data_IF_600285509523
#
_entry.id   IF_600285509523
#
_cell.length_a   1.000
_cell.length_b   1.000
_cell.length_c   1.000
_cell.angle_alpha   90.00
_cell.angle_beta   90.00
_cell.angle_gamma   90.00
#
_symmetry.space_group_name_H-M   'P 1'
#
loop_
_entity.id
_entity.type
_entity.pdbx_description
1 polymer ?
#
# COMPACT_ATOMS: atom_id res chain seq x y z
N UNK A 1 2.67 -11.67 7.54
CA UNK A 1 2.98 -10.20 6.67
C UNK A 1 3.13 -10.58 5.77
N UNK A 2 4.17 -11.05 5.34
CA UNK A 2 4.58 -11.43 3.49
C UNK A 2 3.08 -11.80 3.30
N UNK A 3 2.48 -13.22 3.12
CA UNK A 3 1.35 -12.89 2.56
C UNK A 3 0.04 -12.09 2.59
N UNK A 4 -0.16 -11.30 3.22
CA UNK A 4 -0.76 -9.67 3.78
C UNK A 4 -0.46 -9.23 2.37
N UNK A 5 0.93 -8.73 2.46
CA UNK A 5 1.74 -7.64 1.30
C UNK A 5 1.44 -8.43 0.04
N UNK A 6 1.54 -9.74 -0.19
CA UNK A 6 1.00 -10.14 -1.56
C UNK A 6 -0.74 -10.71 -2.21
N UNK A 7 -1.32 -9.99 -0.78
CA UNK A 7 -2.44 -10.60 -0.98
C UNK A 7 -2.96 -11.75 -1.08
N UNK A 8 -2.13 -12.83 -0.60
CA UNK A 8 -2.76 -13.98 -0.10
C UNK A 8 -2.71 -14.38 1.25
N UNK A 9 -3.99 -13.37 1.39
CA UNK A 9 -3.65 -14.01 2.99
C UNK A 9 -4.88 -15.73 3.49
N UNK A 10 -5.20 -15.69 2.15
CA UNK A 10 -5.93 -17.13 2.45
C UNK A 10 -7.49 -16.86 2.84
N UNK A 11 -7.45 -15.61 3.41
CA UNK A 11 -8.69 -14.97 4.01
C UNK A 11 -9.90 -14.75 2.93
N UNK A 12 -10.65 -15.00 2.67
CA UNK A 12 -11.98 -14.92 1.80
C UNK A 12 -12.65 -13.18 1.22
N UNK A 13 -11.89 -11.98 0.98
CA UNK A 13 -12.28 -10.99 0.31
C UNK A 13 -13.80 -10.81 0.69
N UNK A 14 -14.28 -10.12 1.64
CA UNK A 14 -15.29 -9.28 2.10
C UNK A 14 -15.59 -7.89 2.43
N UNK A 15 -15.88 -7.29 0.70
CA UNK A 15 -16.05 -5.82 0.65
C UNK A 15 -17.42 -5.13 1.57
N UNK A 16 -18.28 -5.60 2.36
CA UNK A 16 -19.20 -5.49 3.33
C UNK A 16 -18.30 -5.76 4.79
N UNK A 17 -17.36 -5.79 4.89
CA UNK A 17 -17.29 -6.13 6.38
C UNK A 17 -17.22 -4.77 7.07
N UNK A 18 -16.87 -3.74 6.82
CA UNK A 18 -16.66 -2.41 7.11
C UNK A 18 -18.33 -1.97 7.56
N UNK A 19 -19.22 -2.31 7.01
CA UNK A 19 -20.24 -1.70 6.94
C UNK A 19 -21.73 -2.66 7.74
N UNK A 20 -20.28 -3.76 8.44
CA UNK A 20 -21.41 -4.56 9.70
C UNK A 20 -20.84 -4.93 11.03
N UNK A 21 -19.97 -3.25 11.50
CA UNK A 21 -19.80 -3.54 12.76
C UNK A 21 -18.31 -2.28 13.43
N UNK A 22 -18.28 -2.78 14.07
CA UNK A 22 -17.54 -1.85 14.64
C UNK A 22 -15.57 -2.83 14.93
N UNK A 23 -15.89 -3.55 15.30
CA UNK A 23 -14.70 -4.60 15.48
C UNK A 23 -13.43 -5.39 14.24
N UNK A 24 -13.54 -4.55 13.63
CA UNK A 24 -13.25 -4.97 12.25
C UNK A 24 -11.67 -6.18 12.23
N UNK A 25 -10.72 -5.83 13.37
CA UNK A 25 -9.69 -6.62 13.60
C UNK A 25 -10.10 -7.81 13.71
N UNK A 26 -11.63 -8.26 14.93
CA UNK A 26 -11.82 -9.21 15.03
C UNK A 26 -12.80 -10.03 14.04
N UNK A 27 -13.64 -9.10 13.40
CA UNK A 27 -13.85 -9.94 12.31
C UNK A 27 -13.53 -10.91 11.38
N UNK A 28 -12.16 -9.90 10.95
CA UNK A 28 -11.14 -10.34 10.21
C UNK A 28 -10.45 -11.82 10.47
N UNK A 29 -10.09 -11.56 11.76
CA UNK A 29 -9.63 -12.65 12.67
C UNK A 29 -10.37 -14.19 12.56
N UNK A 30 -11.23 -13.67 12.46
CA UNK A 30 -12.79 -14.99 13.05
C UNK A 30 -13.25 -15.73 11.73
N UNK A 31 -12.42 -14.88 10.49
CA UNK A 31 -12.93 -15.62 9.16
C UNK A 31 -12.29 -16.89 8.99
N UNK A 32 -12.46 -18.24 7.96
CA UNK A 32 -12.23 -19.30 7.77
C UNK A 32 -11.06 -18.71 6.98
N UNK A 33 -9.65 -19.07 6.87
CA UNK A 33 -8.81 -19.20 6.39
C UNK A 33 -8.53 -20.51 5.40
N UNK A 34 -8.21 -20.28 4.45
CA UNK A 34 -7.40 -21.32 3.58
C UNK A 34 -5.89 -21.38 3.48
N UNK A 35 -5.09 -22.35 3.08
CA UNK A 35 -3.52 -22.05 3.05
C UNK A 35 -3.23 -20.55 2.45
N UNK A 36 -2.19 -19.98 4.60
CA UNK A 36 -2.10 -18.88 3.19
C UNK A 36 -0.65 -18.61 2.26
N UNK A 37 -0.97 -17.74 1.42
CA UNK A 37 0.31 -17.83 0.36
C UNK A 37 -0.19 -18.69 -0.71
N UNK A 38 -0.86 -19.51 -1.14
CA UNK A 38 -1.46 -20.45 -2.19
C UNK A 38 -2.28 -19.83 -3.48
N UNK A 39 -3.46 -18.90 -2.79
CA UNK A 39 -4.12 -18.33 -3.97
C UNK A 39 -3.77 -16.11 -3.65
N UNK A 40 -3.69 -16.10 -4.85
CA UNK A 40 -3.97 -14.38 -4.98
C UNK A 40 -5.63 -13.89 -4.30
N UNK A 41 -5.66 -12.99 -3.60
CA UNK A 41 -7.29 -12.69 -3.22
C UNK A 41 -7.64 -11.76 -3.09
N UNK A 42 -7.11 -10.11 -3.80
CA UNK A 42 -7.19 -8.90 -3.36
C UNK A 42 -8.33 -8.97 -2.71
N UNK A 43 -7.80 -7.85 -1.58
CA UNK A 43 -8.85 -7.46 -0.49
C UNK A 43 -8.13 -6.16 0.14
N UNK A 44 -8.80 -4.70 0.72
CA UNK A 44 -8.75 -3.72 1.20
C UNK A 44 -7.81 -4.08 3.06
N UNK A 45 -9.35 -4.96 3.39
CA UNK A 45 -8.82 -5.53 4.72
C UNK A 45 -7.63 -6.28 4.87
N UNK A 46 -6.96 -6.60 3.88
CA UNK A 46 -5.39 -6.90 4.22
C UNK A 46 -4.63 -5.36 4.43
N UNK A 47 -4.71 -4.44 3.92
CA UNK A 47 -4.12 -3.28 3.89
C UNK A 47 -4.49 -2.91 5.54
N UNK A 48 -5.75 -2.98 5.33
CA UNK A 48 -6.08 -2.07 7.06
C UNK A 48 -5.23 -3.14 7.97
N UNK A 49 -5.41 -4.36 7.72
CA UNK A 49 -4.45 -5.12 8.74
C UNK A 49 -2.92 -5.43 9.09
N UNK A 50 -2.71 -4.86 8.29
CA UNK A 50 -0.78 -4.41 7.96
C UNK A 50 -0.67 -3.38 8.78
N UNK A 51 -2.06 -2.23 8.72
CA UNK A 51 -1.91 -0.61 9.03
C UNK A 51 -2.22 -1.23 11.01
N UNK A 52 -3.04 -2.06 11.33
CA UNK A 52 -3.37 -2.19 12.58
C UNK A 52 -1.40 -3.05 13.12
N UNK A 53 -1.07 -3.81 12.10
CA UNK A 53 -0.01 -4.34 12.70
C UNK A 53 0.86 -3.15 12.97
N UNK A 54 1.35 -2.59 12.19
CA UNK A 54 2.32 -1.13 12.01
C UNK A 54 1.77 0.08 13.60
N UNK A 55 -0.01 -0.07 13.85
CA UNK A 55 0.01 0.12 15.19
C UNK A 55 0.49 -0.63 16.44
N UNK A 56 0.00 -1.64 16.53
CA UNK A 56 0.44 -2.40 17.17
C UNK A 56 1.94 -2.58 18.14
N UNK A 57 2.86 -2.66 16.85
CA UNK A 57 4.08 -3.36 16.72
C UNK A 57 4.87 -1.90 17.33
N UNK A 58 4.15 -0.61 16.87
CA UNK A 58 5.46 0.86 16.83
C UNK A 58 4.40 1.42 17.82
N UNK A 59 3.50 1.17 18.61
CA UNK A 59 3.02 1.98 19.26
C UNK A 59 2.13 3.17 18.69
N UNK A 60 2.23 3.77 17.33
CA UNK A 60 2.01 4.93 16.76
C UNK A 60 0.99 4.51 15.99
N UNK A 61 -0.36 5.22 15.42
CA UNK A 61 -0.68 5.29 14.21
C UNK A 61 0.29 5.36 13.08
N UNK A 62 -0.47 4.44 11.53
CA UNK A 62 0.10 4.12 10.81
C UNK A 62 0.66 5.84 10.49
N UNK A 63 -0.39 6.90 10.27
CA UNK A 63 -0.06 8.70 10.60
C UNK A 63 0.72 9.21 10.99
N UNK A 64 0.93 8.56 12.25
CA UNK A 64 1.84 9.39 13.06
C UNK A 64 3.17 9.18 12.58
N UNK A 65 3.63 7.57 12.57
CA UNK A 65 5.13 6.47 11.81
C UNK A 65 5.23 7.38 10.59
N UNK A 66 4.40 7.75 9.47
CA UNK A 66 4.28 7.94 8.51
C UNK A 66 4.99 9.63 8.20
N UNK A 67 4.29 10.25 9.42
CA UNK A 67 4.19 11.72 9.17
C UNK A 67 6.17 11.87 9.82
N UNK A 68 6.42 11.03 10.71
CA UNK A 68 7.40 11.31 11.42
C UNK A 68 9.01 10.83 10.13
N UNK A 69 8.85 9.60 9.44
CA UNK A 69 9.87 8.85 8.92
C UNK A 69 9.75 9.29 7.49
N UNK A 70 8.54 9.67 6.97
CA UNK A 70 8.32 10.14 5.16
C UNK A 70 7.60 11.84 4.81
N UNK A 71 6.63 11.70 5.46
CA UNK A 71 6.18 12.84 4.93
C UNK A 71 6.32 14.01 5.54
N UNK A 72 7.00 14.38 7.05
CA UNK A 72 7.58 15.32 7.33
C UNK A 72 9.12 15.65 6.20
N UNK A 73 9.94 14.53 6.16
CA UNK A 73 11.14 14.29 5.18
C UNK A 73 11.22 14.73 3.76
N UNK A 74 9.74 14.74 3.54
CA UNK A 74 9.17 15.05 1.43
C UNK A 74 8.91 15.97 2.27
N UNK A 75 8.63 16.68 2.78
CA UNK A 75 7.68 18.14 2.93
C UNK A 75 6.49 17.77 2.53
N UNK A 76 5.41 16.74 2.41
CA UNK A 76 4.11 16.48 2.44
C UNK A 76 3.34 17.10 3.55
N UNK A 77 2.56 17.92 3.73
CA UNK A 77 1.69 19.08 4.43
C UNK A 77 0.35 18.56 4.75
N UNK A 78 -0.04 18.51 3.55
CA UNK A 78 -1.59 18.59 3.05
C UNK A 78 -1.98 17.17 2.95
N UNK A 79 -2.57 16.53 3.88
CA UNK A 79 -2.85 14.68 3.91
C UNK A 79 -4.32 14.49 5.21
N UNK A 80 -4.81 13.46 5.08
CA UNK A 80 -5.81 12.90 5.61
C UNK A 80 -5.68 11.81 5.67
N UNK A 81 -6.18 10.91 6.49
CA UNK A 81 -6.53 9.42 6.10
C UNK A 81 -7.31 8.72 7.16
N UNK A 82 -8.04 8.66 6.17
CA UNK A 82 -9.42 7.65 7.39
C UNK A 82 -9.33 6.94 8.90
N UNK A 83 -10.05 6.74 9.32
CA UNK A 83 -9.91 5.71 10.57
C UNK A 83 -11.00 4.80 10.75
N UNK A 84 -10.55 3.42 11.20
CA UNK A 84 -11.73 2.57 11.60
C UNK A 84 -12.48 3.44 12.65
N UNK A 85 -13.56 2.30 13.23
CA UNK A 85 -13.94 2.71 14.32
C UNK A 85 -13.14 2.20 15.90
N UNK A 86 -12.16 1.38 14.70
CA UNK A 86 -10.68 0.83 16.43
C UNK A 86 -9.81 1.80 16.54
N UNK A 87 -10.26 2.68 15.98
CA UNK A 87 -8.93 4.11 15.76
C UNK A 87 -7.55 3.48 15.48
N UNK A 88 -7.81 2.75 14.36
CA UNK A 88 -6.58 2.80 12.98
C UNK A 88 -6.47 2.85 11.80
N UNK A 89 -5.95 3.59 11.38
CA UNK A 89 -6.13 4.39 10.17
C UNK A 89 -6.41 2.76 9.00
N UNK A 90 -7.15 3.26 7.92
CA UNK A 90 -7.69 2.25 6.93
C UNK A 90 -7.09 1.85 6.18
N UNK A 91 -5.44 2.01 5.87
CA UNK A 91 -4.53 1.80 5.23
C UNK A 91 -4.72 1.55 3.60
N UNK A 92 -6.10 0.77 3.13
CA UNK A 92 -6.03 0.26 1.99
C UNK A 92 -7.16 1.65 1.04
N UNK A 93 -7.42 2.34 1.83
CA UNK A 93 -8.57 3.29 1.30
C UNK A 93 -8.28 4.56 2.18
N UNK A 94 -8.76 5.68 1.82
CA UNK A 94 -9.63 6.63 3.05
C UNK A 94 -8.34 7.58 2.62
N UNK A 95 -7.42 7.65 2.00
CA UNK A 95 -6.22 8.66 1.99
C UNK A 95 -6.69 10.02 1.10
N UNK A 96 -6.44 11.20 1.51
CA UNK A 96 -6.82 12.30 0.76
C UNK A 96 -5.41 12.63 0.53
N UNK A 97 -4.10 13.69 -0.18
CA UNK A 97 -3.09 13.59 -0.24
C UNK A 97 -3.47 14.91 -1.82
N UNK A 98 -2.23 15.42 -1.63
CA UNK A 98 -2.15 16.07 -3.09
C UNK A 98 -1.73 15.42 -4.15
N UNK A 99 -1.52 15.61 -5.32
CA UNK A 99 -0.70 14.84 -6.18
C UNK A 99 0.14 15.06 -6.57
N UNK A 100 1.04 16.18 -6.40
CA UNK A 100 2.27 16.49 -6.29
C UNK A 100 3.27 15.50 -4.99
N UNK A 101 2.02 15.55 -3.90
CA UNK A 101 2.87 14.59 -2.80
C UNK A 101 2.61 13.14 -3.31
N UNK A 102 2.06 12.27 -4.03
CA UNK A 102 1.82 11.26 -4.85
C UNK A 102 3.27 11.09 -5.63
N UNK A 103 3.43 12.08 -6.84
CA UNK A 103 4.42 11.84 -7.49
C UNK A 103 5.80 11.71 -6.61
N UNK A 104 5.93 12.50 -5.50
CA UNK A 104 6.81 12.18 -4.80
C UNK A 104 7.19 10.90 -3.88
N UNK A 105 6.23 9.71 -3.95
CA UNK A 105 6.38 8.64 -3.70
C UNK A 105 6.51 8.06 -4.43
N UNK A 106 6.01 8.36 -5.61
CA UNK A 106 6.44 7.52 -7.23
C UNK A 106 8.05 7.32 -7.24
N UNK A 107 9.09 9.49 -6.84
CA UNK A 107 10.10 9.52 -6.78
C UNK A 107 10.81 8.61 -6.12
N UNK A 108 10.22 8.30 -4.91
CA UNK A 108 10.74 7.63 -3.70
C UNK A 108 11.17 5.94 -4.14
N UNK A 109 10.20 6.00 -5.02
CA UNK A 109 10.61 4.70 -5.23
C UNK A 109 11.76 4.21 -6.86
N UNK A 110 11.68 5.35 -7.43
CA UNK A 110 13.06 5.26 -8.62
C UNK A 110 14.40 5.58 -8.30
N UNK A 111 14.15 6.36 -6.99
CA UNK A 111 15.04 6.63 -6.15
C UNK A 111 15.68 5.97 -5.06
N UNK A 112 15.12 4.68 -5.57
CA UNK A 112 15.25 3.36 -4.29
C UNK A 112 15.52 3.62 -2.94
N UNK A 113 14.24 4.34 -2.68
CA UNK A 113 13.99 5.34 -1.41
C UNK A 113 14.67 6.31 -0.49
N UNK A 114 15.52 6.53 -1.36
CA UNK A 114 16.33 8.09 -1.48
C UNK A 114 15.69 9.57 -1.55
N UNK A 115 16.08 10.24 -0.80
CA UNK A 115 15.49 10.79 -1.05
C UNK A 115 16.01 12.68 -0.52
N UNK A 116 16.34 13.55 -1.68
CA UNK A 116 17.81 14.48 -1.04
C UNK A 116 18.44 14.24 -0.36
N UNK A 117 18.93 13.20 -1.60
CA UNK A 117 20.53 12.29 -0.55
C UNK A 117 20.51 11.81 0.99
N UNK A 118 18.75 11.66 1.38
CA UNK A 118 18.81 10.60 2.67
C UNK A 118 17.81 9.04 2.31
N UNK A 119 18.63 8.31 2.91
CA UNK A 119 17.89 7.21 2.82
C UNK A 119 16.80 7.17 3.55
N UNK A 120 15.47 7.19 3.46
CA UNK A 120 14.16 7.13 4.14
C UNK A 120 13.26 5.69 3.92
N UNK A 121 13.88 5.04 3.26
CA UNK A 121 13.31 3.01 3.10
C UNK A 121 14.68 2.71 2.83
N UNK A 122 14.99 1.99 3.17
CA UNK A 122 15.94 0.84 2.76
C UNK A 122 15.95 0.70 0.98
N UNK A 123 17.02 0.12 0.34
CA UNK A 123 17.35 0.12 -0.94
C UNK A 123 16.46 -1.26 -1.10
N UNK A 124 17.23 -2.44 -0.76
CA UNK A 124 16.55 -3.67 -0.68
C UNK A 124 15.27 -3.29 -0.34
N UNK A 125 14.83 -3.11 0.30
CA UNK A 125 12.95 -3.33 0.46
C UNK A 125 12.51 -2.53 -0.58
N UNK A 126 12.38 -1.51 -1.38
CA UNK A 126 12.15 -0.98 -2.41
C UNK A 126 12.57 -1.84 -3.26
N UNK A 127 13.42 -2.40 -3.37
CA UNK A 127 13.54 -3.45 -4.69
C UNK A 127 12.70 -4.89 -4.49
N UNK A 128 12.90 -5.19 -3.02
CA UNK A 128 12.19 -6.42 -2.65
C UNK A 128 10.33 -5.76 -3.08
N UNK A 129 10.05 -4.65 -3.16
CA UNK A 129 8.49 -4.25 -3.03
C UNK A 129 8.21 -4.53 -4.33
N UNK A 130 9.52 -4.01 -5.80
CA UNK A 130 9.13 -4.19 -6.93
C UNK A 130 9.00 -5.37 -7.50
N UNK A 131 9.36 -6.67 -6.70
CA UNK A 131 9.77 -7.93 -7.22
C UNK A 131 8.34 -8.19 -8.05
N UNK A 132 8.71 -9.47 -8.51
CA UNK A 132 7.36 -9.95 -9.24
C UNK A 132 7.23 -11.39 -8.33
N UNK A 133 6.17 -10.47 -7.51
CA UNK A 133 5.97 -11.61 -6.18
C UNK A 133 4.29 -12.51 -6.26
N UNK A 134 3.62 -12.65 -6.83
CA UNK A 134 2.46 -13.35 -7.64
C UNK A 134 2.09 -12.92 -8.85
N UNK A 135 1.65 -13.84 -9.87
CA UNK A 135 0.70 -13.82 -10.37
C UNK A 135 -0.59 -13.97 -10.10
N UNK A 136 -1.67 -12.91 -10.83
CA UNK A 136 -3.00 -12.49 -10.27
C UNK A 136 -3.79 -13.47 -11.44
N UNK A 137 -3.38 -14.16 -12.49
CA UNK A 137 -4.14 -14.18 -13.22
C UNK A 137 -4.26 -13.30 -14.95
N UNK A 138 -4.24 -12.10 -14.37
CA UNK A 138 -3.96 -10.85 -15.32
C UNK A 138 -2.65 -9.89 -15.53
N UNK A 139 -2.18 -9.44 -14.51
CA UNK A 139 -1.03 -9.07 -13.85
C UNK A 139 -0.42 -9.30 -13.17
N UNK A 140 0.90 -9.48 -13.20
CA UNK A 140 1.41 -9.29 -11.98
C UNK A 140 1.86 -8.37 -10.49
N UNK A 141 1.87 -9.09 -9.04
CA UNK A 141 1.69 -8.13 -7.99
C UNK A 141 3.33 -7.88 -7.12
N UNK A 142 3.64 -6.79 -7.10
CA UNK A 142 4.79 -7.02 -5.66
C UNK A 142 4.06 -7.02 -4.37
N UNK A 143 4.85 -6.33 -3.35
CA UNK A 143 4.03 -6.00 -2.16
C UNK A 143 3.27 -4.77 -2.14
N UNK A 144 2.04 -4.58 -2.58
CA UNK A 144 0.93 -3.40 -2.41
C UNK A 144 1.59 -2.88 -3.91
N UNK A 145 2.00 -3.55 -4.72
CA UNK A 145 2.13 -2.76 -6.21
C UNK A 145 2.31 -3.78 -6.97
N UNK A 146 1.74 -2.91 -8.10
CA UNK A 146 1.45 -3.68 -9.34
C UNK A 146 2.40 -3.57 -10.17
N UNK A 147 3.12 -4.41 -11.25
CA UNK A 147 3.42 -4.68 -12.20
C UNK A 147 2.70 -3.52 -13.49
N UNK A 148 3.25 -2.96 -14.31
CA UNK A 148 2.45 -2.67 -15.75
C UNK A 148 2.45 -3.78 -16.55
N UNK A 149 1.12 -4.16 -17.32
CA UNK A 149 1.28 -5.11 -17.85
C UNK A 149 1.53 -4.33 -19.84
N UNK A 150 2.74 -5.15 -20.17
CA UNK A 150 3.30 -4.31 -21.16
C UNK A 150 4.60 -3.60 -21.76
N UNK A 151 4.60 -3.04 -20.16
CA UNK A 151 5.77 -2.71 -19.38
C UNK A 151 6.72 -3.68 -18.74
N UNK A 152 7.58 -4.33 -18.39
CA UNK A 152 8.42 -5.00 -17.67
C UNK A 152 9.14 -3.61 -16.90
N UNK A 153 9.57 -2.75 -17.46
CA UNK A 153 9.91 -1.74 -16.56
C UNK A 153 9.56 -0.54 -15.70
N UNK A 154 8.16 -0.91 -15.34
CA UNK A 154 7.11 0.05 -14.92
C UNK A 154 6.52 -0.88 -13.56
N UNK A 155 5.86 -0.47 -12.06
CA UNK A 155 5.64 -0.35 -11.66
C UNK A 155 3.93 0.84 -10.75
N UNK A 156 3.24 0.78 -10.40
CA UNK A 156 2.27 1.37 -9.98
C UNK A 156 1.31 0.84 -8.64
N UNK A 157 1.00 2.12 -8.11
CA UNK A 157 0.23 2.19 -6.90
C UNK A 157 -1.12 2.54 -7.86
N UNK A 158 -2.20 1.66 -7.53
CA UNK A 158 -3.44 1.84 -8.41
C UNK A 158 -5.01 2.00 -7.42
N UNK A 159 -5.29 3.08 -7.13
CA UNK A 159 -6.41 3.18 -6.65
C UNK A 159 -7.79 3.62 -7.47
N UNK A 160 -9.16 3.20 -6.83
CA UNK A 160 -10.43 2.80 -7.33
C UNK A 160 -10.24 4.31 -8.28
N UNK A 161 -11.39 4.12 -9.09
CA UNK A 161 -11.69 5.97 -10.02
C UNK A 161 -10.62 6.06 -10.63
N UNK A 162 -9.79 5.54 -11.37
CA UNK A 162 -8.65 6.32 -12.16
C UNK A 162 -7.52 7.00 -11.12
N UNK A 163 -7.15 6.74 -9.47
CA UNK A 163 -5.97 6.73 -9.00
C UNK A 163 -4.57 6.32 -9.21
N UNK A 164 -3.62 6.88 -10.13
CA UNK A 164 -2.92 6.21 -9.95
C UNK A 164 -1.55 6.84 -9.94
N UNK A 165 -0.65 5.88 -9.36
CA UNK A 165 1.02 6.54 -8.88
C UNK A 165 1.84 5.52 -9.56
N UNK A 166 2.39 5.59 -11.06
CA UNK A 166 3.05 5.20 -11.99
C UNK A 166 4.28 5.57 -11.83
N UNK A 167 5.38 4.41 -11.67
CA UNK A 167 7.09 4.61 -11.83
C UNK A 167 7.52 3.59 -12.67
N UNK A 168 8.07 4.58 -13.71
CA UNK A 168 9.02 3.64 -15.26
C UNK A 168 10.35 4.15 -14.69
N UNK A 169 10.96 2.55 -14.35
CA UNK A 169 12.28 2.40 -13.63
C UNK A 169 13.41 2.96 -14.73
N UNK A 170 12.74 2.37 -16.02
CA UNK A 170 13.80 2.61 -16.97
C UNK A 170 13.95 3.70 -17.62
N UNK A 171 12.86 4.49 -17.75
CA UNK A 171 12.98 5.71 -17.90
C UNK A 171 12.80 6.90 -16.97
N UNK A 172 12.96 6.51 -15.92
CA UNK A 172 13.33 7.32 -14.85
C UNK A 172 12.18 8.46 -14.27
N UNK A 173 10.71 8.05 -14.75
CA UNK A 173 9.77 8.81 -15.05
C UNK A 173 8.60 8.65 -13.73
N UNK A 174 7.83 9.65 -13.54
CA UNK A 174 6.51 9.26 -12.47
C UNK A 174 5.46 10.17 -13.27
N UNK A 175 4.73 9.44 -12.98
CA UNK A 175 3.21 9.83 -13.89
C UNK A 175 2.19 9.41 -12.76
N UNK A 176 1.60 10.59 -12.51
CA UNK A 176 0.29 10.37 -11.43
C UNK A 176 -1.06 10.99 -12.21
N UNK A 177 -1.61 10.16 -12.27
CA UNK A 177 -3.12 10.49 -12.73
C UNK A 177 -4.05 10.81 -11.47
N UNK A 178 -4.99 11.92 -10.97
CA UNK A 178 -6.66 11.39 -10.48
C UNK A 178 -6.90 12.13 -11.15
N UNK A 179 -8.57 11.23 -10.74
CA UNK A 179 -9.42 11.33 -11.33
C UNK A 179 -10.20 11.53 -10.66
N UNK A 180 -11.87 12.16 -11.41
CA UNK A 180 -13.14 12.55 -10.02
C UNK A 180 -14.23 11.84 -10.20
#
# INVERSE_FOLDING_TARGET
VRHLLTMASGVKPDWNMRSRGKEWIRTFLSKPVEAPGTKYAYDSMVSYMLAAVVQKVTGKKLTEYLQERVFTPMNVTEWAWEESPEGVNTGGWGVHIQPESLAKFGQLILDEGRWKGKQLVPAEWIREMCKKHRETGREVYGYHIWHCGGHDGAVRADGALGQYVISILDKHMVVVITEA
#
